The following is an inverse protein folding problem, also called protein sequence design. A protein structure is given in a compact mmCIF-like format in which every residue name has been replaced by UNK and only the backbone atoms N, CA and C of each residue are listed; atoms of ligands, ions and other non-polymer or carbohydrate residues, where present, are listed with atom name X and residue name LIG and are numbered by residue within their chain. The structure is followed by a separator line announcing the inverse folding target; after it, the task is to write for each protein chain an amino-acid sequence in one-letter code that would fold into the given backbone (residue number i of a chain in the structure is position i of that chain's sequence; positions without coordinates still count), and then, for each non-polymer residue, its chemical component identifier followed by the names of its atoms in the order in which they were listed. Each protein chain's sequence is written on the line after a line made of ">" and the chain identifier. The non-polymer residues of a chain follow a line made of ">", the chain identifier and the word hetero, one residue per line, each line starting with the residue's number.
data_IF_381379224353
#
_entry.id   IF_381379224353
#
_cell.length_a   1.000
_cell.length_b   1.000
_cell.length_c   1.000
_cell.angle_alpha   90.00
_cell.angle_beta   90.00
_cell.angle_gamma   90.00
#
_symmetry.space_group_name_H-M   'P 1'
#
loop_
_entity.id
_entity.type
_entity.pdbx_description
1 polymer ?
#
# COMPACT_ATOMS: atom_id res chain seq x y z
N UNK A 1 35.17 16.38 4.39
CA UNK A 1 33.95 15.31 3.75
C UNK A 1 32.69 14.71 5.03
N UNK A 2 31.89 15.34 5.05
CA UNK A 2 31.37 15.44 5.84
C UNK A 2 30.07 14.15 5.94
N UNK A 3 30.40 12.87 7.04
CA UNK A 3 29.89 12.01 6.96
C UNK A 3 28.43 11.97 7.17
N UNK A 4 27.75 13.17 7.62
CA UNK A 4 26.38 12.76 8.13
C UNK A 4 26.14 14.34 8.45
N UNK A 5 25.30 15.40 8.12
CA UNK A 5 25.09 16.47 8.15
C UNK A 5 23.67 17.17 7.93
N UNK A 6 23.10 17.68 8.44
CA UNK A 6 21.33 18.11 8.98
C UNK A 6 21.52 19.17 7.81
N UNK A 7 20.78 19.65 7.15
CA UNK A 7 20.12 20.88 6.35
C UNK A 7 18.88 21.42 6.98
N UNK A 8 18.48 22.39 6.38
CA UNK A 8 17.21 22.63 6.89
C UNK A 8 15.80 22.27 6.95
N UNK A 9 15.86 21.50 5.59
CA UNK A 9 14.60 20.76 5.27
C UNK A 9 15.29 19.03 4.32
N UNK A 10 16.74 19.05 5.03
CA UNK A 10 17.26 17.92 4.32
C UNK A 10 18.49 17.13 4.92
N UNK A 11 18.90 16.12 4.61
CA UNK A 11 19.79 15.40 5.49
C UNK A 11 20.44 14.81 4.52
N UNK A 12 21.84 15.02 4.76
CA UNK A 12 23.26 14.91 4.01
C UNK A 12 24.14 13.73 4.45
N UNK A 13 24.07 12.36 3.49
CA UNK A 13 24.67 11.26 4.15
C UNK A 13 25.88 10.49 2.71
N UNK A 14 27.01 10.72 3.17
CA UNK A 14 27.98 10.76 2.10
C UNK A 14 27.74 11.86 1.36
N UNK A 15 27.79 11.34 -0.18
CA UNK A 15 27.77 12.25 -1.30
C UNK A 15 26.23 12.29 -1.84
N UNK A 16 25.45 11.91 -0.99
CA UNK A 16 23.89 12.05 -0.99
C UNK A 16 23.51 13.01 -0.12
N UNK A 17 22.30 13.58 -0.88
CA UNK A 17 21.36 14.65 0.15
C UNK A 17 19.67 14.34 -0.18
N UNK A 18 19.54 14.25 0.35
CA UNK A 18 18.10 13.73 0.91
C UNK A 18 16.97 14.52 1.62
N UNK A 19 15.99 14.79 1.17
CA UNK A 19 14.85 15.53 1.80
C UNK A 19 14.09 15.41 2.64
N UNK A 20 13.61 16.11 3.54
CA UNK A 20 12.62 15.23 4.74
C UNK A 20 11.24 14.86 4.13
N UNK A 21 10.75 15.00 2.82
CA UNK A 21 9.75 14.62 1.95
C UNK A 21 9.79 13.10 1.52
N UNK A 22 11.23 13.11 0.83
CA UNK A 22 11.93 12.33 0.25
C UNK A 22 12.11 11.07 1.32
N UNK A 23 12.38 11.04 2.32
CA UNK A 23 12.49 10.74 3.54
C UNK A 23 11.28 9.69 4.21
N UNK A 24 10.22 10.83 4.29
CA UNK A 24 8.94 10.29 5.10
C UNK A 24 7.93 9.21 3.77
N UNK A 25 8.36 10.28 1.91
CA UNK A 25 7.54 9.60 1.15
C UNK A 25 8.16 7.88 1.55
N UNK A 26 9.12 7.61 1.45
CA UNK A 26 9.79 6.70 1.27
C UNK A 26 9.49 5.41 2.17
N UNK A 27 9.74 6.00 3.66
CA UNK A 27 9.12 5.36 4.49
C UNK A 27 7.88 5.11 4.65
N UNK A 28 6.55 5.70 4.45
CA UNK A 28 5.64 5.42 4.05
C UNK A 28 5.04 4.37 2.94
N UNK A 29 5.75 4.68 1.66
CA UNK A 29 5.89 3.58 0.90
C UNK A 29 6.49 2.10 1.17
N UNK A 30 7.18 2.20 1.85
CA UNK A 30 8.05 0.66 2.30
C UNK A 30 7.20 0.42 3.53
N UNK A 31 6.35 1.50 4.14
CA UNK A 31 5.44 0.54 5.49
C UNK A 31 3.96 0.10 4.22
N UNK A 32 3.71 0.81 3.88
CA UNK A 32 2.63 0.26 2.34
C UNK A 32 2.94 -1.05 1.79
N UNK A 33 4.36 -0.65 1.16
CA UNK A 33 4.72 -1.87 0.57
C UNK A 33 5.03 -3.25 1.22
N UNK A 34 5.33 -3.24 2.61
CA UNK A 34 4.95 -4.34 3.61
C UNK A 34 3.89 -4.89 3.28
N UNK A 35 2.75 -3.97 4.39
CA UNK A 35 1.18 -4.53 3.95
C UNK A 35 0.73 -5.16 3.03
N UNK A 36 0.92 -4.63 2.06
CA UNK A 36 0.66 -5.02 0.43
C UNK A 36 0.86 -6.01 -0.20
N UNK A 37 1.86 -6.21 0.17
CA UNK A 37 2.78 -7.08 -0.57
C UNK A 37 2.90 -8.83 0.32
N UNK A 38 2.33 -8.57 1.85
CA UNK A 38 2.30 -9.36 2.73
C UNK A 38 0.59 -10.39 2.12
N UNK A 39 -0.03 -8.86 2.18
CA UNK A 39 -1.54 -9.41 1.70
C UNK A 39 -1.75 -10.26 0.28
N UNK A 40 -0.98 -9.05 -0.41
CA UNK A 40 -1.20 -9.78 -1.39
C UNK A 40 -0.33 -11.79 -2.24
N UNK A 41 0.64 -11.54 -1.44
CA UNK A 41 1.48 -12.83 -1.41
C UNK A 41 1.10 -14.61 -0.57
N UNK A 42 0.07 -13.21 0.74
CA UNK A 42 -0.24 -14.66 1.34
C UNK A 42 -1.61 -15.16 0.66
N UNK A 43 -2.45 -14.04 -0.58
CA UNK A 43 -3.69 -15.03 -1.27
C UNK A 43 -2.96 -15.95 -1.72
N UNK A 44 -1.85 -15.40 -2.60
CA UNK A 44 -1.30 -16.35 -4.04
C UNK A 44 -0.88 -17.89 -3.10
N UNK A 45 -0.30 -17.62 -2.36
CA UNK A 45 0.46 -18.69 -1.79
C UNK A 45 -0.67 -19.47 -0.68
N UNK A 46 -1.59 -18.91 -0.25
CA UNK A 46 -2.77 -20.12 0.77
C UNK A 46 -3.98 -19.51 -0.23
N UNK A 47 -4.01 -20.13 -1.54
CA UNK A 47 -5.38 -19.70 -2.17
C UNK A 47 -6.64 -20.41 -1.86
N UNK A 48 -6.75 -22.01 -1.26
CA UNK A 48 -7.30 -22.23 -1.06
C UNK A 48 -8.07 -21.63 0.56
N UNK A 49 -6.94 -21.50 1.07
CA UNK A 49 -7.74 -20.86 2.55
C UNK A 49 -8.28 -19.87 2.32
N UNK A 50 -7.86 -18.86 1.62
CA UNK A 50 -8.47 -17.62 1.57
C UNK A 50 -9.48 -17.35 0.67
N UNK A 51 -9.37 -18.26 -0.15
CA UNK A 51 -11.01 -18.47 -1.17
C UNK A 51 -12.37 -18.96 -0.20
N UNK A 52 -11.75 -20.17 0.62
CA UNK A 52 -13.00 -21.01 1.61
C UNK A 52 -13.18 -19.53 2.60
N UNK A 53 -12.48 -18.76 2.95
CA UNK A 53 -12.72 -17.72 4.26
C UNK A 53 -13.57 -16.75 3.39
N UNK A 54 -12.79 -16.11 2.34
CA UNK A 54 -13.69 -15.40 1.54
C UNK A 54 -15.15 -16.02 1.04
N UNK A 55 -15.26 -16.93 0.75
CA UNK A 55 -16.95 -17.75 0.65
C UNK A 55 -17.20 -17.80 1.45
N UNK A 56 -17.02 -17.91 2.58
CA UNK A 56 -17.57 -18.13 4.23
C UNK A 56 -17.82 -16.70 3.93
N UNK A 57 -17.37 -16.10 4.97
CA UNK A 57 -17.74 -14.24 4.36
C UNK A 57 -18.49 -13.61 3.52
N UNK A 58 -18.70 -14.10 2.96
CA UNK A 58 -19.70 -13.31 1.69
C UNK A 58 -20.99 -14.24 1.51
N UNK A 59 -20.68 -15.49 1.63
CA UNK A 59 -22.08 -15.91 1.42
C UNK A 59 -23.77 -15.83 1.69
N UNK A 60 -23.55 -14.45 2.72
CA UNK A 60 -25.05 -14.19 2.52
C UNK A 60 -24.89 -12.61 1.72
N UNK A 61 -24.51 -12.64 1.42
CA UNK A 61 -23.97 -10.92 0.58
C UNK A 61 -24.22 -11.07 -1.07
N UNK A 62 -24.57 -9.89 -1.47
CA UNK A 62 -24.57 -10.05 -2.85
C UNK A 62 -23.18 -10.21 -3.89
N UNK A 63 -22.23 -10.10 -2.87
CA UNK A 63 -20.92 -11.12 -3.38
C UNK A 63 -20.80 -12.38 -3.57
N UNK A 64 -21.31 -13.16 -2.56
CA UNK A 64 -21.72 -14.77 -2.63
C UNK A 64 -21.13 -15.45 -3.69
N UNK A 65 -21.72 -14.99 -5.10
CA UNK A 65 -21.31 -15.80 -6.63
C UNK A 65 -20.20 -15.16 -7.07
N UNK A 66 -19.63 -13.51 -6.94
CA UNK A 66 -18.66 -13.22 -7.52
C UNK A 66 -16.97 -13.44 -6.58
N UNK A 67 -17.36 -13.78 -5.45
CA UNK A 67 -15.94 -13.82 -4.16
C UNK A 67 -14.52 -14.15 -4.66
N UNK A 68 -14.58 -15.06 -5.46
CA UNK A 68 -13.26 -15.50 -6.30
C UNK A 68 -12.89 -14.62 -7.28
N UNK A 69 -13.60 -13.66 -7.87
CA UNK A 69 -13.31 -12.33 -8.74
C UNK A 69 -13.07 -11.44 -7.52
N UNK A 70 -13.49 -11.29 -6.57
CA UNK A 70 -13.52 -10.31 -5.82
C UNK A 70 -11.52 -10.74 -5.22
N UNK A 71 -11.42 -11.91 -5.18
CA UNK A 71 -9.90 -12.10 -4.43
C UNK A 71 -9.37 -12.23 -5.44
N UNK A 72 -9.70 -12.61 -6.83
CA UNK A 72 -7.94 -12.47 -7.81
C UNK A 72 -7.78 -10.39 -7.88
N UNK A 73 -9.14 -9.87 -8.31
CA UNK A 73 -9.23 -8.52 -8.21
C UNK A 73 -8.09 -7.87 -7.15
N UNK A 74 -8.79 -8.03 -5.84
CA UNK A 74 -7.83 -7.38 -4.93
C UNK A 74 -6.47 -7.87 -4.84
N UNK A 75 -6.00 -9.54 -4.91
CA UNK A 75 -4.46 -9.77 -5.24
C UNK A 75 -4.16 -9.36 -6.32
N UNK A 76 -4.19 -8.84 -7.53
CA UNK A 76 -3.68 -8.25 -8.26
C UNK A 76 -3.46 -6.84 -8.10
N UNK A 77 -4.32 -5.67 -7.27
CA UNK A 77 -4.01 -4.84 -6.45
C UNK A 77 -3.02 -4.64 -5.63
N UNK A 78 -2.71 -5.75 -4.82
CA UNK A 78 -1.86 -5.69 -3.67
C UNK A 78 -0.36 -5.91 -4.26
N UNK A 79 -0.43 -6.88 -4.91
CA UNK A 79 1.00 -7.29 -5.33
C UNK A 79 1.31 -6.16 -6.12
N UNK A 80 0.71 -5.60 -7.31
CA UNK A 80 1.58 -4.15 -7.75
C UNK A 80 1.31 -3.16 -6.95
N UNK A 81 0.74 -2.86 -6.23
CA UNK A 81 0.99 -1.86 -5.43
C UNK A 81 2.15 -1.89 -4.18
N UNK A 82 2.41 -3.23 -3.51
CA UNK A 82 3.24 -3.60 -3.10
C UNK A 82 4.47 -3.24 -3.68
N UNK A 83 4.66 -4.33 -4.87
CA UNK A 83 5.89 -4.01 -5.47
C UNK A 83 6.35 -2.53 -5.77
N UNK A 84 5.46 -1.72 -6.75
CA UNK A 84 5.35 -0.14 -7.13
C UNK A 84 5.98 0.12 -5.95
N UNK A 85 5.27 0.28 -4.71
CA UNK A 85 6.02 0.50 -3.31
C UNK A 85 7.45 0.73 -2.89
N UNK A 86 7.75 -0.54 -2.93
CA UNK A 86 9.08 -0.43 -2.45
C UNK A 86 9.98 0.23 -3.70
N UNK A 87 9.99 -0.40 -4.98
CA UNK A 87 10.36 0.18 -5.98
C UNK A 87 10.21 1.90 -6.12
N UNK A 88 9.52 2.37 -5.99
CA UNK A 88 8.94 3.72 -6.04
C UNK A 88 9.85 4.53 -4.60
N UNK A 89 9.99 3.77 -3.65
CA UNK A 89 10.55 4.37 -2.10
C UNK A 89 12.59 4.34 -2.90
N UNK A 90 12.84 3.15 -3.51
CA UNK A 90 14.20 3.46 -3.61
C UNK A 90 14.50 4.49 -4.86
N UNK A 91 13.53 4.53 -6.17
CA UNK A 91 13.75 5.35 -7.23
C UNK A 91 13.24 7.07 -6.60
N UNK A 92 12.11 7.21 -5.10
CA UNK A 92 12.81 8.72 -4.71
C UNK A 92 14.25 8.82 -4.54
N UNK A 93 14.96 7.92 -3.68
CA UNK A 93 15.83 8.04 -2.81
C UNK A 93 16.80 8.48 -3.86
N UNK A 94 17.04 7.91 -5.04
CA UNK A 94 18.46 7.56 -5.52
C UNK A 94 18.04 8.46 -6.60
N UNK A 95 17.09 8.56 -7.55
CA UNK A 95 17.21 8.80 -8.81
C UNK A 95 16.19 9.79 -8.76
N UNK A 96 15.37 11.03 -8.17
CA UNK A 96 14.52 11.90 -8.30
C UNK A 96 12.95 11.73 -8.84
N UNK A 97 12.89 10.39 -8.52
CA UNK A 97 12.04 9.82 -9.40
C UNK A 97 10.40 9.20 -7.99
N UNK A 98 9.59 9.62 -8.65
CA UNK A 98 8.38 9.43 -7.76
C UNK A 98 7.30 9.33 -8.45
N UNK A 99 7.29 8.47 -9.86
CA UNK A 99 6.20 8.26 -10.15
C UNK A 99 5.84 6.75 -9.89
N UNK A 100 6.97 6.05 -9.82
CA UNK A 100 6.01 4.61 -9.33
C UNK A 100 5.31 4.66 -7.86
N UNK A 101 6.30 5.50 -6.82
CA UNK A 101 5.93 5.02 -5.51
C UNK A 101 4.44 5.58 -5.98
N UNK A 102 3.98 7.11 -6.35
CA UNK A 102 2.82 7.80 -6.66
C UNK A 102 1.62 6.42 -7.02
N UNK A 103 2.09 5.56 -8.59
CA UNK A 103 1.45 4.39 -8.98
C UNK A 103 1.23 3.31 -7.86
N UNK A 104 2.00 3.16 -6.91
CA UNK A 104 1.71 1.97 -6.09
C UNK A 104 1.10 2.83 -4.95
N UNK A 105 1.45 3.81 -4.36
CA UNK A 105 0.17 4.44 -3.45
C UNK A 105 -1.43 4.65 -4.27
N UNK A 106 -0.96 5.11 -5.40
CA UNK A 106 -2.50 4.65 -5.96
C UNK A 106 -3.50 3.97 -5.94
N UNK A 107 -3.04 2.66 -6.75
CA UNK A 107 -3.02 1.09 -6.55
C UNK A 107 -3.38 0.69 -4.96
N UNK A 108 -2.83 0.74 -3.96
CA UNK A 108 -3.04 0.46 -2.46
C UNK A 108 -4.48 1.02 -2.40
N UNK A 109 -4.48 2.29 -2.98
CA UNK A 109 -5.49 2.76 -1.93
C UNK A 109 -6.73 2.61 -3.01
N UNK A 110 -7.28 1.92 -4.20
CA UNK A 110 -8.21 1.09 -5.16
C UNK A 110 -8.41 -0.16 -4.42
N UNK A 111 -6.84 -0.70 -4.10
CA UNK A 111 -7.42 -2.43 -2.93
C UNK A 111 -7.84 -1.98 -1.61
N UNK A 112 -7.74 -0.91 -1.32
CA UNK A 112 -8.02 -0.50 0.48
C UNK A 112 -9.76 -0.42 0.39
N UNK A 113 -10.27 0.19 -1.19
CA UNK A 113 -11.36 1.16 -1.00
C UNK A 113 -11.93 -0.23 -1.47
N UNK A 114 -11.72 -1.45 -2.47
CA UNK A 114 -12.45 -2.89 -2.38
C UNK A 114 -12.60 -3.43 -1.52
N UNK A 115 -11.85 -3.87 -0.21
CA UNK A 115 -11.56 -4.22 0.92
C UNK A 115 -12.42 -3.62 1.76
N UNK A 116 -12.50 -2.19 1.77
CA UNK A 116 -13.72 -1.74 2.59
C UNK A 116 -14.77 -1.60 2.27
N UNK A 117 -15.18 -1.92 0.81
CA UNK A 117 -16.74 -2.10 0.22
C UNK A 117 -17.12 -3.63 0.91
N UNK A 118 -16.03 -4.42 0.39
CA UNK A 118 -16.23 -5.65 1.30
C UNK A 118 -16.83 -6.00 2.36
N UNK A 119 -15.86 -5.37 3.16
CA UNK A 119 -15.97 -5.36 4.67
C UNK A 119 -17.38 -4.70 5.44
N UNK A 120 -17.93 -3.98 4.61
CA UNK A 120 -19.27 -3.14 4.41
C UNK A 120 -20.66 -4.15 3.80
N UNK A 121 -20.20 -4.34 3.31
CA UNK A 121 -21.08 -5.66 2.77
C UNK A 121 -21.50 -6.83 3.30
N UNK A 122 -20.39 -7.70 4.16
CA UNK A 122 -20.50 -8.79 4.66
C UNK A 122 -20.87 -7.90 6.52
N UNK A 123 -20.68 -6.35 6.77
CA UNK A 123 -21.07 -6.09 7.97
C UNK A 123 -19.91 -6.07 8.78
N UNK A 124 -18.76 -6.19 8.59
CA UNK A 124 -17.52 -6.62 9.14
C UNK A 124 -17.11 -5.44 9.57
N UNK A 125 -17.73 -4.42 10.22
CA UNK A 125 -17.55 -3.20 10.93
C UNK A 125 -16.16 -2.98 11.40
N UNK A 126 -15.63 -3.89 12.19
CA UNK A 126 -14.66 -4.07 12.98
C UNK A 126 -13.01 -4.18 12.19
N UNK A 127 -13.51 -5.14 11.09
CA UNK A 127 -12.36 -5.49 9.91
C UNK A 127 -12.55 -3.59 9.14
N UNK A 128 -13.68 -3.19 8.86
CA UNK A 128 -13.79 -2.10 8.42
C UNK A 128 -13.24 -1.12 8.55
N UNK A 129 -12.83 -0.55 10.19
CA UNK A 129 -12.23 0.87 11.15
C UNK A 129 -10.64 0.35 11.28
N UNK A 130 -10.30 -0.99 10.74
CA UNK A 130 -8.83 -1.18 10.98
C UNK A 130 -8.36 -0.65 9.44
N UNK A 131 -8.92 -0.81 8.11
CA UNK A 131 -8.78 0.05 7.27
C UNK A 131 -8.70 1.57 6.89
N UNK A 132 -9.23 1.93 7.83
CA UNK A 132 -9.10 3.72 7.94
C UNK A 132 -7.80 4.23 8.23
N UNK A 133 -7.00 3.58 8.94
CA UNK A 133 -5.32 4.06 9.35
C UNK A 133 -4.67 3.50 8.11
N UNK A 134 -4.90 2.77 7.83
CA UNK A 134 -3.92 1.98 6.45
C UNK A 134 -4.60 3.06 5.32
N UNK A 135 -5.81 3.71 5.14
CA UNK A 135 -6.15 4.03 3.32
C UNK A 135 -5.74 5.94 4.02
N UNK A 136 -5.86 6.75 5.80
CA UNK A 136 -5.09 7.65 5.78
C UNK A 136 -3.90 7.71 5.94
N UNK A 137 -3.12 6.60 6.02
CA UNK A 137 -1.20 6.71 6.23
C UNK A 137 -1.55 6.84 4.05
N UNK A 138 -2.27 5.83 3.37
CA UNK A 138 -2.16 6.00 1.96
C UNK A 138 -1.95 7.46 1.33
N UNK A 139 -3.85 7.93 2.04
CA UNK A 139 -3.65 9.51 1.23
C UNK A 139 -2.46 10.36 1.78
N UNK A 140 -2.49 10.17 3.02
CA UNK A 140 -1.07 11.01 3.31
C UNK A 140 0.13 11.26 2.66
N UNK A 141 0.68 9.78 2.22
CA UNK A 141 1.89 9.23 1.04
C UNK A 141 1.42 9.80 0.33
N UNK A 142 0.62 10.24 -0.88
CA UNK A 142 0.31 11.01 -1.72
C UNK A 142 0.46 12.51 -1.59
N UNK A 143 -0.22 13.13 -0.44
CA UNK A 143 0.09 14.46 -0.32
C UNK A 143 1.44 15.00 0.00
N UNK A 144 2.46 13.76 0.67
CA UNK A 144 3.53 13.74 0.57
C UNK A 144 4.65 13.92 -0.62
N UNK A 145 4.50 12.83 -1.68
CA UNK A 145 4.51 12.65 -2.55
C UNK A 145 4.24 14.17 -4.00
N UNK A 146 3.33 15.20 -3.47
CA UNK A 146 2.99 16.22 -4.23
C UNK A 146 3.90 17.28 -4.01
N UNK A 147 4.77 17.05 -2.25
CA UNK A 147 5.53 18.05 -2.09
C UNK A 147 7.07 18.00 -2.42
N UNK A 148 7.20 16.73 -3.29
CA UNK A 148 8.94 16.69 -3.85
C UNK A 148 8.33 16.76 -5.53
#
# INVERSE_FOLDING_TARGET
>A
MTLLGFGEDSLIFFDYQFTFFEIIASFISIFLGIVMTQSGFDKILNWEGELNFITEKFAKTPLASTSTFGLIQVTIFEVLSGLLSFFGAFMVLFYDEVSYGIIGLILAGISLCILMLGQRLSKDYEGAAVLVSYFLLNMFGLFIYAQI
#
